data_IF_247569870081
#
_entry.id   IF_247569870081
#
_cell.length_a   1.000
_cell.length_b   1.000
_cell.length_c   1.000
_cell.angle_alpha   90.00
_cell.angle_beta   90.00
_cell.angle_gamma   90.00
#
_symmetry.space_group_name_H-M   'P 1'
#
loop_
_entity.id
_entity.type
_entity.pdbx_description
1 polymer ?
#
# COMPACT_ATOMS: atom_id res chain seq x y z
N UNK A 1 -9.25 4.09 -12.43
CA UNK A 1 -8.88 2.83 -12.38
C UNK A 1 -8.73 2.73 -11.00
N UNK A 2 -9.56 2.16 -10.20
CA UNK A 2 -8.67 2.24 -8.37
C UNK A 2 -7.18 1.80 -8.43
N UNK A 3 -6.36 2.47 -7.93
CA UNK A 3 -4.83 2.44 -7.83
C UNK A 3 -4.92 2.15 -6.38
N UNK A 4 -4.27 0.49 -6.35
CA UNK A 4 -4.79 -0.05 -4.89
C UNK A 4 -3.02 0.05 -4.23
N UNK A 5 -3.37 1.16 -3.04
CA UNK A 5 -1.75 1.69 -2.60
C UNK A 5 -0.93 0.54 -1.78
N UNK A 6 -1.73 -0.40 -1.23
CA UNK A 6 -0.59 -1.68 -0.93
C UNK A 6 -0.03 -2.48 -2.08
N UNK A 7 -0.94 -2.26 -3.33
CA UNK A 7 0.03 -2.92 -4.04
C UNK A 7 0.93 -2.27 -4.73
N UNK A 8 1.48 -1.07 -4.95
CA UNK A 8 2.40 -0.40 -5.41
C UNK A 8 3.52 -0.12 -4.42
N UNK A 9 2.66 -0.26 -3.22
CA UNK A 9 4.05 -0.18 -1.87
C UNK A 9 4.59 -1.76 -2.13
N UNK A 10 3.89 -2.71 -2.29
CA UNK A 10 4.16 -3.91 -2.24
C UNK A 10 5.73 -3.98 -3.22
N UNK A 11 5.13 -3.53 -4.61
CA UNK A 11 6.14 -3.54 -5.94
C UNK A 11 7.14 -2.86 -5.61
N UNK A 12 7.02 -1.55 -5.14
CA UNK A 12 8.42 -1.03 -4.33
C UNK A 12 9.40 -1.56 -3.94
N UNK A 13 9.11 -2.33 -2.78
CA UNK A 13 9.57 -2.47 -1.84
C UNK A 13 10.40 -4.27 -2.40
N UNK A 14 10.31 -4.72 -3.72
CA UNK A 14 10.86 -5.84 -4.23
C UNK A 14 9.18 -6.90 -4.33
N UNK A 15 8.48 -6.75 -3.66
CA UNK A 15 6.80 -7.88 -3.76
C UNK A 15 6.62 -8.49 -2.55
N UNK A 16 5.97 -9.31 -2.75
CA UNK A 16 5.13 -10.07 -1.55
C UNK A 16 6.22 -10.52 -0.51
N UNK A 17 7.06 -11.40 -1.11
CA UNK A 17 8.15 -12.22 -0.14
C UNK A 17 9.13 -10.97 0.68
N UNK A 18 9.08 -10.38 -0.07
CA UNK A 18 10.47 -8.76 0.26
C UNK A 18 9.37 -8.18 1.57
N UNK A 19 7.92 -7.96 1.56
CA UNK A 19 7.56 -6.80 2.32
C UNK A 19 7.66 -7.64 3.25
N UNK A 20 6.89 -9.75 3.24
CA UNK A 20 6.66 -10.13 4.21
C UNK A 20 7.74 -10.16 5.56
N UNK A 21 9.12 -10.59 4.58
CA UNK A 21 10.12 -10.69 5.56
C UNK A 21 10.42 -9.58 5.91
N UNK A 22 10.24 -8.29 5.80
CA UNK A 22 10.49 -6.61 6.15
C UNK A 22 9.71 -7.01 7.29
N UNK A 23 8.30 -7.04 7.64
CA UNK A 23 7.48 -7.18 8.36
C UNK A 23 7.06 -8.09 9.52
N UNK A 24 8.06 -8.96 9.31
CA UNK A 24 8.55 -10.72 9.64
C UNK A 24 6.90 -10.90 9.78
N UNK A 25 6.21 -11.17 8.55
CA UNK A 25 4.70 -11.82 8.60
C UNK A 25 4.97 -12.91 7.71
N UNK A 26 3.88 -13.93 7.70
CA UNK A 26 3.49 -14.57 6.35
C UNK A 26 2.91 -13.82 5.20
N UNK A 27 3.70 -14.65 4.40
CA UNK A 27 3.40 -14.12 2.94
C UNK A 27 1.71 -13.62 2.52
N UNK A 28 1.18 -14.53 3.13
CA UNK A 28 -0.62 -14.97 3.07
C UNK A 28 -1.18 -13.52 3.46
N UNK A 29 -0.65 -13.00 4.86
CA UNK A 29 -1.17 -11.43 5.33
C UNK A 29 -0.52 -10.34 4.23
N UNK A 30 0.09 -10.63 3.90
CA UNK A 30 0.31 -9.21 2.67
C UNK A 30 -0.55 -9.41 1.66
N UNK A 31 -0.81 -10.59 0.86
CA UNK A 31 -1.67 -10.51 -0.42
C UNK A 31 -3.45 -10.28 0.55
N UNK A 32 -3.64 -10.24 1.70
CA UNK A 32 -4.95 -10.05 1.97
C UNK A 32 -4.72 -8.02 1.79
N UNK A 33 -3.85 -7.27 2.20
CA UNK A 33 -3.52 -5.90 2.51
C UNK A 33 -4.55 -5.96 0.49
N UNK A 34 -3.96 -6.43 -0.31
CA UNK A 34 -4.37 -6.11 -1.54
C UNK A 34 -6.21 -7.21 -1.73
N UNK A 35 -6.56 -7.07 -0.69
CA UNK A 35 -8.29 -8.00 -0.59
C UNK A 35 -9.05 -6.72 -0.33
N UNK A 36 -10.40 -6.78 -0.57
CA UNK A 36 -11.44 -5.91 -0.20
C UNK A 36 -11.70 -6.42 1.11
N UNK A 37 -12.54 -5.35 1.72
CA UNK A 37 -12.69 -5.34 3.43
C UNK A 37 -13.65 -6.40 3.44
N UNK A 38 -14.45 -6.97 2.71
CA UNK A 38 -15.30 -7.98 2.69
C UNK A 38 -15.01 -9.48 2.25
N UNK A 39 -13.92 -9.74 1.76
CA UNK A 39 -12.92 -10.58 2.12
C UNK A 39 -12.13 -10.92 3.00
N UNK A 40 -12.54 -10.20 4.12
CA UNK A 40 -11.26 -9.99 5.08
C UNK A 40 -9.39 -9.54 4.70
N UNK A 41 -9.68 -8.47 4.01
CA UNK A 41 -8.55 -7.89 3.53
C UNK A 41 -8.68 -6.31 4.40
N UNK A 42 -7.88 -5.41 4.00
CA UNK A 42 -7.60 -3.86 4.38
C UNK A 42 -8.32 -3.31 3.50
N UNK A 43 -8.87 -3.46 1.97
CA UNK A 43 -9.84 -2.72 1.75
C UNK A 43 -8.29 -2.19 0.64
N UNK A 44 -7.05 -2.72 0.60
CA UNK A 44 -6.58 -1.96 -0.30
C UNK A 44 -4.89 -1.14 0.19
N UNK A 45 -5.14 -0.96 1.95
CA UNK A 45 -4.30 -0.49 2.84
C UNK A 45 -3.41 -1.14 3.27
N UNK A 46 -2.10 -0.71 3.24
CA UNK A 46 -0.98 -1.35 4.74
C UNK A 46 -1.57 -1.25 5.48
N UNK A 47 -1.47 -1.96 7.22
CA UNK A 47 -1.35 -1.72 7.74
C UNK A 47 -1.17 -0.30 8.67
N UNK A 48 -0.70 0.55 9.95
CA UNK A 48 -0.31 1.44 9.90
C UNK A 48 1.73 0.50 10.85
N UNK A 49 1.63 -0.11 11.50
CA UNK A 49 2.28 -0.86 11.74
C UNK A 49 3.00 -1.31 11.31
N UNK A 50 2.55 -1.80 9.63
CA UNK A 50 3.61 -2.83 9.18
C UNK A 50 4.19 -1.49 7.43
N UNK A 51 3.59 -0.78 7.56
CA UNK A 51 4.03 0.78 6.35
C UNK A 51 5.15 1.81 7.26
N UNK A 52 5.15 1.42 8.77
CA UNK A 52 6.56 2.03 9.70
C UNK A 52 7.84 1.49 9.26
N UNK A 53 7.55 -0.43 9.59
CA UNK A 53 8.45 -1.13 8.96
C UNK A 53 9.34 -1.07 7.49
N UNK A 54 8.22 -0.89 6.90
CA UNK A 54 8.77 -0.63 5.36
C UNK A 54 9.19 0.76 4.84
N UNK A 55 8.84 1.96 5.30
CA UNK A 55 9.62 2.92 5.77
C UNK A 55 10.86 3.15 5.90
N UNK A 56 10.96 2.60 7.08
CA UNK A 56 11.96 2.18 7.98
C UNK A 56 12.96 1.66 7.10
N UNK A 57 12.91 0.45 6.33
CA UNK A 57 13.71 -0.33 5.58
C UNK A 57 13.87 0.32 3.98
N UNK A 58 13.27 0.78 3.26
CA UNK A 58 12.99 1.77 2.60
C UNK A 58 14.19 2.94 2.81
N UNK A 59 14.51 3.61 3.94
CA UNK A 59 15.09 4.50 4.02
C UNK A 59 16.77 3.77 4.10
N UNK A 60 16.74 2.75 5.11
CA UNK A 60 18.07 1.82 4.92
C UNK A 60 18.59 1.77 3.68
N UNK A 61 17.74 0.95 2.55
CA UNK A 61 18.25 0.56 1.49
C UNK A 61 17.96 1.52 0.45
N UNK A 62 17.52 2.94 0.68
CA UNK A 62 17.79 3.70 -0.47
C UNK A 62 16.60 3.58 -1.33
N UNK A 63 15.25 2.75 -1.21
CA UNK A 63 14.44 2.59 -1.73
C UNK A 63 13.44 4.25 -1.77
N UNK A 64 12.90 4.24 -2.91
CA UNK A 64 12.18 5.40 -3.43
C UNK A 64 10.80 5.20 -2.94
N UNK A 65 10.32 4.67 -1.48
CA UNK A 65 9.17 4.71 -1.19
C UNK A 65 9.27 5.84 0.25
N UNK A 66 8.15 6.72 -0.67
CA UNK A 66 7.52 7.63 0.77
C UNK A 66 5.78 7.73 1.34
N UNK A 67 5.92 8.16 2.50
CA UNK A 67 4.45 8.03 3.10
C UNK A 67 3.40 8.22 2.47
N UNK A 68 3.29 9.29 1.46
CA UNK A 68 2.30 9.36 0.59
C UNK A 68 1.93 8.13 -0.57
N UNK A 69 2.70 7.16 -0.71
CA UNK A 69 2.67 5.34 -1.48
C UNK A 69 1.77 4.68 -0.53
N UNK A 70 1.43 4.89 0.52
CA UNK A 70 0.28 4.41 1.65
C UNK A 70 -1.25 4.83 1.28
N UNK A 71 -1.21 6.25 0.80
CA UNK A 71 -2.06 6.60 0.65
C UNK A 71 -3.39 6.86 -0.46
N UNK A 72 -4.01 6.48 -0.70
CA UNK A 72 -5.44 6.19 -2.10
C UNK A 72 -5.31 7.93 -2.25
N UNK A 73 -4.67 7.86 -3.18
CA UNK A 73 -5.42 9.42 -3.96
C UNK A 73 -6.75 9.74 -3.70
N UNK A 74 -7.29 10.83 -3.31
CA UNK A 74 -8.90 10.87 -3.63
C UNK A 74 -9.22 10.29 -5.06
N UNK A 75 -9.94 10.00 -6.04
CA UNK A 75 -10.33 9.83 -7.21
C UNK A 75 -10.70 11.06 -7.59
N UNK A 76 -9.97 11.93 -8.50
CA UNK A 76 -10.21 12.92 -8.82
C UNK A 76 -10.69 12.60 -10.00
N UNK A 77 -12.54 12.10 -10.08
CA UNK A 77 -13.46 12.08 -10.88
C UNK A 77 -14.69 12.56 -10.44
N UNK A 78 -15.03 13.12 -11.70
CA UNK A 78 -16.36 14.42 -10.88
C UNK A 78 -16.56 15.76 -10.17
N UNK A 79 -15.35 16.35 -10.71
CA UNK A 79 -15.76 18.02 -9.95
C UNK A 79 -15.14 18.99 -10.77
N UNK A 80 -15.31 18.05 -12.26
CA UNK A 80 -15.68 19.45 -13.15
C UNK A 80 -17.11 18.94 -13.88
N UNK A 81 -17.94 19.82 -13.46
CA UNK A 81 -18.91 20.15 -14.26
C UNK A 81 -20.34 20.66 -12.90
N UNK A 82 -20.43 22.06 -13.56
CA UNK A 82 -21.67 23.13 -12.86
C UNK A 82 -21.05 23.98 -12.13
N UNK A 83 -20.18 24.86 -12.60
CA UNK A 83 -20.25 26.57 -12.09
C UNK A 83 -20.23 27.35 -13.76
N UNK A 84 -21.51 27.29 -13.46
CA UNK A 84 -22.43 28.55 -15.01
C UNK A 84 -22.33 29.73 -14.74
#
# INVERSE_FOLDING_TARGET
>A
MILNPAKSVIDKVGGYAAAARIVGKHVTGIYRWTYPAERGGTGGFVPPADALKLLDHARAAGLSLEPADFLQAPSVVAAEEGAS
#
